data_IF_223306451795
#
_entry.id   IF_223306451795
#
_cell.length_a   1.000
_cell.length_b   1.000
_cell.length_c   1.000
_cell.angle_alpha   90.00
_cell.angle_beta   90.00
_cell.angle_gamma   90.00
#
_symmetry.space_group_name_H-M   'P 1'
#
loop_
_entity.id
_entity.type
_entity.pdbx_description
1 polymer ?
#
# COMPACT_ATOMS: atom_id res chain seq x y z
N UNK A 1 2.91 7.10 -5.03
CA UNK A 1 2.56 7.90 -4.04
C UNK A 1 1.33 8.66 -3.75
N UNK A 2 0.25 8.57 -2.89
CA UNK A 2 -1.18 9.41 -2.55
C UNK A 2 -1.59 11.02 -3.05
N UNK A 3 -1.97 11.23 -3.71
CA UNK A 3 -2.21 13.17 -3.16
C UNK A 3 -3.35 12.98 -2.09
N UNK A 4 -3.47 13.92 -1.27
CA UNK A 4 -4.05 14.55 -0.19
C UNK A 4 -5.74 14.49 -0.59
N UNK A 5 -6.20 14.12 -0.34
CA UNK A 5 -7.94 14.37 -0.63
C UNK A 5 -8.24 15.26 0.36
N UNK A 6 -7.79 16.11 0.36
CA UNK A 6 -8.38 17.59 0.73
C UNK A 6 -7.95 18.69 0.38
N UNK A 7 -6.11 18.42 -0.63
CA UNK A 7 -5.71 19.40 -1.17
C UNK A 7 -5.61 19.23 -2.61
N UNK A 8 -5.39 18.17 -3.01
CA UNK A 8 -5.28 17.42 -4.14
C UNK A 8 -3.16 17.08 -4.42
N UNK A 9 -2.64 17.64 -3.66
CA UNK A 9 -1.09 18.02 -3.29
C UNK A 9 -0.53 16.94 -2.84
N UNK A 10 0.68 16.76 -3.48
CA UNK A 10 1.12 15.03 -3.19
C UNK A 10 1.74 15.09 -1.71
N UNK A 11 1.46 13.54 -1.10
CA UNK A 11 1.26 13.16 0.13
C UNK A 11 2.16 12.17 0.65
N UNK A 12 3.39 12.14 1.42
CA UNK A 12 4.38 10.98 1.64
C UNK A 12 4.00 9.49 2.62
N UNK A 13 3.82 8.56 2.61
CA UNK A 13 3.86 7.54 3.58
C UNK A 13 5.29 7.89 4.42
N UNK A 14 4.22 8.11 5.49
CA UNK A 14 5.22 7.86 6.81
C UNK A 14 5.61 6.57 7.77
N UNK A 15 4.20 5.56 7.75
CA UNK A 15 4.17 4.25 8.27
C UNK A 15 3.26 3.52 7.40
N UNK A 16 3.54 2.03 7.59
CA UNK A 16 2.29 1.08 7.47
C UNK A 16 2.01 0.00 8.39
N UNK A 17 1.21 -0.78 8.24
CA UNK A 17 0.88 -2.12 8.90
C UNK A 17 -0.01 -3.16 8.10
N UNK A 18 0.40 -4.13 8.44
CA UNK A 18 -0.80 -5.23 7.71
C UNK A 18 -1.82 -5.03 8.76
N UNK A 19 -2.93 -5.21 8.03
CA UNK A 19 -4.14 -5.24 8.69
C UNK A 19 -4.37 -7.16 8.53
N UNK A 20 -4.15 -7.65 7.26
CA UNK A 20 -3.97 -9.06 6.83
C UNK A 20 -3.15 -9.45 5.89
N UNK A 21 -3.03 -10.48 5.41
CA UNK A 21 -1.92 -10.99 4.33
C UNK A 21 -2.45 -10.07 3.29
N UNK A 22 -3.23 -9.82 2.80
CA UNK A 22 -3.33 -9.52 1.47
C UNK A 22 -4.03 -7.76 1.35
N UNK A 23 -4.17 -7.12 3.13
CA UNK A 23 -4.36 -5.73 2.87
C UNK A 23 -3.46 -5.19 4.08
N UNK A 24 -2.77 -3.78 3.86
CA UNK A 24 -2.30 -3.03 3.96
C UNK A 24 -2.56 -1.64 4.46
N UNK A 25 -2.62 -1.07 5.51
CA UNK A 25 -2.79 0.12 6.03
C UNK A 25 -1.12 0.96 5.89
N UNK A 26 -1.69 1.91 5.09
CA UNK A 26 -0.37 3.24 4.59
C UNK A 26 -0.85 4.30 5.44
N UNK A 27 -0.39 5.14 6.58
CA UNK A 27 -0.46 6.34 6.92
C UNK A 27 0.55 7.48 6.05
N UNK A 28 -0.19 8.48 5.64
CA UNK A 28 0.32 9.33 4.56
C UNK A 28 0.09 10.85 5.39
N UNK A 29 0.75 11.81 5.24
CA UNK A 29 0.96 13.41 5.59
C UNK A 29 1.22 14.01 4.36
N UNK A 30 0.30 15.29 4.07
CA UNK A 30 0.60 16.07 2.65
C UNK A 30 1.73 16.66 2.82
N UNK A 31 2.28 17.09 1.98
CA UNK A 31 3.86 17.57 1.98
C UNK A 31 3.54 19.58 2.10
N UNK A 32 2.25 19.84 1.51
CA UNK A 32 1.64 20.96 1.47
C UNK A 32 2.01 21.30 2.84
N UNK A 33 2.90 22.36 3.38
CA UNK A 33 2.79 22.62 4.94
C UNK A 33 1.59 23.19 5.53
N UNK A 34 0.70 23.83 4.41
CA UNK A 34 -0.34 25.03 5.38
C UNK A 34 -1.68 23.58 5.24
N UNK A 35 -1.67 23.07 4.52
CA UNK A 35 -2.10 21.68 4.39
C UNK A 35 -2.09 20.56 6.07
N UNK A 36 -0.96 19.82 6.12
CA UNK A 36 -0.39 19.09 6.49
C UNK A 36 -1.25 18.00 7.28
N UNK A 37 -2.31 17.61 6.49
CA UNK A 37 -3.07 16.31 6.11
C UNK A 37 -2.51 14.80 6.79
N UNK A 38 -3.11 14.78 6.81
CA UNK A 38 -2.86 12.98 7.64
C UNK A 38 -3.81 12.30 7.51
N UNK A 39 -3.74 10.98 6.71
CA UNK A 39 -4.87 10.43 6.51
C UNK A 39 -4.14 8.97 6.26
N UNK A 40 -5.15 8.04 6.33
CA UNK A 40 -4.51 6.41 6.08
C UNK A 40 -5.55 6.14 4.67
N UNK A 41 -4.75 5.04 3.99
CA UNK A 41 -5.31 4.42 2.94
C UNK A 41 -5.27 3.14 3.25
N UNK A 42 -6.02 1.94 2.52
CA UNK A 42 -6.05 0.84 2.32
C UNK A 42 -5.41 0.28 0.81
N UNK A 43 -4.58 -0.46 0.94
CA UNK A 43 -3.68 -0.97 -0.14
C UNK A 43 -3.81 -2.27 -0.01
N UNK A 44 -4.86 -3.06 -1.13
CA UNK A 44 -5.25 -4.14 -1.14
C UNK A 44 -5.08 -5.37 -2.14
N UNK A 45 -4.89 -6.47 -2.66
CA UNK A 45 -4.40 -6.98 -3.17
C UNK A 45 -5.86 -7.59 -3.75
N UNK A 46 -6.55 -7.24 -5.19
CA UNK A 46 -7.76 -7.13 -5.19
C UNK A 46 -7.71 -8.76 -5.99
N UNK A 47 -7.00 -8.93 -7.08
CA UNK A 47 -6.66 -9.89 -7.46
C UNK A 47 -5.51 -10.29 -8.03
N UNK A 48 -4.83 -11.42 -8.57
CA UNK A 48 -3.84 -11.77 -9.38
C UNK A 48 -4.43 -11.87 -11.27
N UNK A 49 -4.26 -11.10 -11.58
CA UNK A 49 -3.65 -10.69 -13.20
C UNK A 49 -3.39 -12.32 -13.33
N UNK A 50 -2.19 -12.61 -13.46
CA UNK A 50 -1.73 -14.12 -13.36
C UNK A 50 -0.59 -14.54 -12.39
N UNK A 51 -1.24 -15.90 -11.79
CA UNK A 51 -0.46 -16.64 -11.06
C UNK A 51 1.05 -17.39 -11.36
N UNK A 52 1.99 -17.28 -11.08
CA UNK A 52 3.28 -18.15 -11.60
C UNK A 52 2.75 -19.18 -11.22
N UNK A 53 2.89 -20.45 -11.99
CA UNK A 53 2.98 -21.79 -11.11
C UNK A 53 4.12 -22.39 -10.16
N UNK A 54 3.97 -22.23 -9.27
CA UNK A 54 5.20 -22.77 -8.07
C UNK A 54 5.70 -24.17 -8.46
N UNK A 55 6.90 -23.67 -9.20
CA UNK A 55 8.02 -24.89 -9.52
C UNK A 55 8.37 -25.84 -8.06
N UNK A 56 7.48 -26.67 -7.85
CA UNK A 56 7.73 -27.44 -6.83
C UNK A 56 9.23 -28.03 -7.11
N UNK A 57 10.03 -27.86 -6.18
CA UNK A 57 11.55 -27.93 -6.40
C UNK A 57 11.28 -29.79 -6.62
N UNK A 58 11.18 -30.81 -7.18
CA UNK A 58 11.25 -32.38 -6.94
C UNK A 58 12.33 -32.29 -6.08
N UNK A 59 12.17 -32.81 -5.20
CA UNK A 59 12.85 -33.77 -3.70
C UNK A 59 12.84 -35.09 -4.53
N UNK A 60 13.96 -35.14 -5.41
CA UNK A 60 14.62 -36.30 -6.03
C UNK A 60 15.15 -37.11 -4.80
N UNK A 61 14.44 -37.98 -3.89
CA UNK A 61 14.57 -39.25 -3.76
C UNK A 61 15.98 -39.21 -3.15
#
# INVERSE_FOLDING_TARGET
>A
MMHCPLCGNPAHTRSSRYLSENTKERYHQCRNVSCGCTFATHETVARFIVKPQLQQHIEQK
#
